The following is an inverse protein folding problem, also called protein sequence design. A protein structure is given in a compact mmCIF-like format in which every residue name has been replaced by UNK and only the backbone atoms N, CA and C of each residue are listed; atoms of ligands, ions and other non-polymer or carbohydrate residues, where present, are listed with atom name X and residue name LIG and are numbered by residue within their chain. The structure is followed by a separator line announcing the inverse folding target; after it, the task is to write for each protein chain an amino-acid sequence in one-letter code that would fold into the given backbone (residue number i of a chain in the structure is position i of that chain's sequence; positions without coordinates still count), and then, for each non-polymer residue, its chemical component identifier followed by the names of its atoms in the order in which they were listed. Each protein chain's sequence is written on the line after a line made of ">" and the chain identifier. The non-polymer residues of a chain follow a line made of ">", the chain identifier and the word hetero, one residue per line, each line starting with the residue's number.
data_IF_088127846186
#
_entry.id   IF_088127846186
#
_cell.length_a   1.000
_cell.length_b   1.000
_cell.length_c   1.000
_cell.angle_alpha   90.00
_cell.angle_beta   90.00
_cell.angle_gamma   90.00
#
_symmetry.space_group_name_H-M   'P 1'
#
loop_
_entity.id
_entity.type
_entity.pdbx_description
1 polymer ?
#
# COMPACT_ATOMS: atom_id res chain seq x y z
N UNK A 1 -5.16 -2.58 -2.31
CA UNK A 1 -5.95 -2.82 -3.13
C UNK A 1 -5.57 -3.19 -3.88
N UNK A 2 -5.53 -4.86 -4.78
CA UNK A 2 -5.37 -5.52 -5.63
C UNK A 2 -5.21 -5.08 -7.06
N UNK A 3 -4.25 -5.52 -7.91
CA UNK A 3 -4.47 -5.28 -9.43
C UNK A 3 -3.79 -6.29 -9.52
N UNK A 4 -4.53 -6.77 -11.35
CA UNK A 4 -4.06 -8.00 -12.13
C UNK A 4 -2.77 -7.18 -13.08
N UNK A 5 -1.38 -8.31 -12.78
CA UNK A 5 -0.49 -7.82 -13.61
C UNK A 5 0.00 -9.39 -14.47
N UNK A 6 0.35 -8.78 -16.04
CA UNK A 6 0.22 -9.83 -16.88
C UNK A 6 2.21 -10.46 -16.83
N UNK A 7 2.06 -11.26 -16.74
CA UNK A 7 3.59 -11.48 -17.61
C UNK A 7 3.33 -12.20 -18.79
N UNK A 8 4.07 -12.89 -19.61
CA UNK A 8 3.30 -13.59 -21.12
C UNK A 8 3.56 -14.83 -20.55
N UNK A 9 2.40 -15.53 -20.03
CA UNK A 9 1.51 -16.84 -19.58
C UNK A 9 1.22 -16.76 -18.40
N UNK A 10 1.24 -15.61 -17.38
CA UNK A 10 0.35 -16.02 -16.45
C UNK A 10 -0.10 -14.11 -15.83
N UNK A 11 -1.25 -14.27 -15.15
CA UNK A 11 -1.51 -12.97 -14.29
C UNK A 11 -1.81 -13.66 -12.64
N UNK A 12 -0.74 -12.18 -12.04
CA UNK A 12 -1.17 -12.07 -10.46
C UNK A 12 -1.44 -11.05 -10.45
N UNK A 13 -1.93 -11.62 -8.72
CA UNK A 13 -1.98 -10.14 -8.12
C UNK A 13 -1.34 -9.75 -7.20
N UNK A 14 -1.01 -8.29 -7.09
CA UNK A 14 0.12 -7.71 -6.48
C UNK A 14 -1.08 -6.84 -5.57
N UNK A 15 -0.13 -6.47 -4.48
CA UNK A 15 -0.74 -4.88 -3.58
C UNK A 15 0.24 -4.07 -3.65
N UNK A 16 -0.37 -3.07 -4.53
CA UNK A 16 0.51 -1.33 -4.49
C UNK A 16 0.83 -1.14 -3.78
N UNK A 17 1.89 -0.86 -3.40
CA UNK A 17 2.25 -0.58 -1.81
C UNK A 17 2.81 1.36 -1.82
N UNK A 18 2.21 2.37 -1.91
CA UNK A 18 3.18 3.48 -1.79
C UNK A 18 4.49 3.56 -0.39
N UNK A 19 3.88 2.88 0.38
CA UNK A 19 5.38 3.18 1.10
C UNK A 19 5.96 1.76 1.37
N UNK A 20 6.38 1.30 -0.21
CA UNK A 20 7.74 1.12 -0.68
C UNK A 20 7.88 1.17 -1.97
N UNK A 21 9.38 0.80 -1.82
CA UNK A 21 10.08 0.78 -3.58
C UNK A 21 10.40 -0.25 -4.16
N UNK A 22 9.97 -1.51 -3.42
CA UNK A 22 10.02 -3.13 -4.49
C UNK A 22 8.88 -3.74 -4.89
N UNK A 23 9.11 -4.08 -5.41
CA UNK A 23 8.11 -4.65 -6.40
C UNK A 23 8.01 -6.50 -6.19
N UNK A 24 7.94 -7.07 -5.60
CA UNK A 24 7.88 -8.57 -4.86
C UNK A 24 6.82 -9.66 -5.18
N UNK A 25 7.33 -11.03 -5.95
CA UNK A 25 5.89 -12.01 -5.65
C UNK A 25 6.51 -12.76 -5.42
N UNK A 26 5.14 -13.80 -4.78
CA UNK A 26 5.04 -14.98 -4.08
C UNK A 26 5.50 -16.11 -5.67
N UNK A 27 6.52 -16.72 -5.72
CA UNK A 27 7.40 -17.33 -6.54
C UNK A 27 7.52 -18.83 -6.36
N UNK A 28 7.25 -19.66 -7.20
CA UNK A 28 7.80 -21.15 -7.55
C UNK A 28 8.90 -21.47 -7.14
N UNK A 29 9.99 -20.78 -6.69
CA UNK A 29 11.16 -21.11 -6.10
C UNK A 29 11.23 -20.89 -4.38
N UNK A 30 10.11 -20.26 -4.27
CA UNK A 30 10.06 -19.69 -2.72
C UNK A 30 10.29 -21.16 -2.17
N UNK A 31 10.94 -21.28 -0.73
CA UNK A 31 11.14 -21.89 0.41
C UNK A 31 10.20 -22.13 1.03
N UNK A 32 8.69 -22.12 1.09
CA UNK A 32 7.54 -22.36 1.93
C UNK A 32 6.98 -23.35 1.57
N UNK A 33 5.90 -23.94 2.63
CA UNK A 33 5.29 -24.77 2.39
C UNK A 33 3.92 -24.36 1.01
N UNK A 34 3.71 -25.90 0.33
CA UNK A 34 2.45 -25.60 -0.39
C UNK A 34 0.92 -24.72 0.35
N UNK A 35 0.89 -25.01 1.42
CA UNK A 35 -0.20 -24.92 1.95
C UNK A 35 -0.47 -22.94 2.16
N UNK A 36 0.91 -22.81 2.41
CA UNK A 36 1.39 -21.46 2.67
C UNK A 36 1.36 -20.28 1.15
N UNK A 37 1.80 -20.88 -0.08
CA UNK A 37 1.26 -20.50 -1.21
C UNK A 37 -0.55 -20.89 -1.64
N UNK A 38 -1.21 -21.54 -0.74
CA UNK A 38 -2.26 -21.70 -1.77
C UNK A 38 -2.72 -20.38 -1.68
N UNK A 39 -4.13 -20.29 -3.05
CA UNK A 39 -4.61 -18.95 -3.32
C UNK A 39 -3.86 -17.81 -3.74
N UNK A 40 -2.50 -17.69 -3.18
CA UNK A 40 -1.84 -16.97 -3.78
C UNK A 40 -1.48 -16.88 -5.35
N UNK A 41 -1.43 -15.68 -5.77
CA UNK A 41 -0.58 -15.61 -7.70
C UNK A 41 0.91 -15.79 -7.62
N UNK A 42 1.11 -16.66 -8.16
CA UNK A 42 2.61 -17.27 -7.58
C UNK A 42 3.31 -17.14 -9.70
N UNK A 43 4.18 -16.41 -9.30
CA UNK A 43 5.27 -16.66 -10.69
C UNK A 43 6.01 -17.49 -10.85
N UNK A 44 6.07 -18.02 -11.38
CA UNK A 44 6.85 -18.90 -12.58
C UNK A 44 7.49 -18.51 -13.60
N UNK A 45 8.73 -17.81 -13.25
CA UNK A 45 10.00 -17.49 -14.38
C UNK A 45 9.98 -18.11 -15.21
N UNK A 46 10.14 -19.52 -15.90
CA UNK A 46 10.32 -20.75 -16.68
C UNK A 46 8.94 -20.73 -17.26
N UNK A 47 8.04 -19.53 -16.88
CA UNK A 47 6.35 -19.93 -18.07
C UNK A 47 6.82 -18.81 -18.84
N UNK A 48 7.39 -17.72 -18.18
CA UNK A 48 7.60 -16.42 -19.18
C UNK A 48 8.91 -16.12 -20.24
N UNK A 49 8.31 -16.05 -21.54
CA UNK A 49 9.03 -16.30 -22.44
C UNK A 49 10.50 -14.91 -22.79
N UNK A 50 9.54 -13.65 -22.03
CA UNK A 50 10.78 -12.33 -21.70
C UNK A 50 11.61 -12.41 -20.36
N UNK A 51 11.24 -13.79 -19.28
CA UNK A 51 11.92 -13.65 -18.26
C UNK A 51 13.47 -13.71 -18.30
N UNK A 52 14.17 -13.14 -17.90
CA UNK A 52 15.40 -13.35 -17.64
C UNK A 52 16.37 -13.11 -15.98
N UNK A 53 16.65 -14.31 -15.57
CA UNK A 53 17.44 -13.82 -14.43
C UNK A 53 18.39 -13.49 -14.51
N UNK A 54 18.77 -12.01 -13.08
CA UNK A 54 20.03 -11.09 -12.94
C UNK A 54 20.70 -12.08 -12.38
N UNK A 55 21.82 -12.64 -12.64
CA UNK A 55 22.87 -12.91 -12.17
C UNK A 55 24.05 -12.39 -10.87
N UNK A 56 23.76 -13.07 -9.76
CA UNK A 56 24.31 -12.22 -8.91
C UNK A 56 23.78 -10.93 -8.01
N UNK A 57 22.31 -10.61 -8.22
CA UNK A 57 21.25 -9.61 -7.79
C UNK A 57 20.37 -10.53 -6.89
N UNK A 58 20.28 -10.03 -6.00
CA UNK A 58 19.27 -10.20 -4.62
C UNK A 58 18.63 -9.40 -4.07
N UNK A 59 17.88 -9.48 -2.88
CA UNK A 59 17.40 -8.28 -2.51
C UNK A 59 16.55 -8.61 -1.51
N UNK A 60 16.12 -8.04 -0.10
CA UNK A 60 15.90 -8.22 1.16
C UNK A 60 14.90 -6.86 1.55
N UNK A 61 13.84 -7.62 2.29
CA UNK A 61 12.46 -6.39 2.67
C UNK A 61 12.03 -6.77 4.17
N UNK A 62 11.98 -5.93 4.68
CA UNK A 62 11.43 -5.66 6.34
C UNK A 62 10.63 -4.77 6.30
N UNK A 63 9.40 -5.22 7.01
CA UNK A 63 8.22 -4.11 7.16
C UNK A 63 8.14 -3.87 8.45
N UNK A 64 7.62 -2.39 8.93
CA UNK A 64 7.53 -2.15 10.42
C UNK A 64 6.30 -3.47 11.42
N UNK A 65 6.05 -4.48 10.79
CA UNK A 65 4.85 -5.46 11.03
C UNK A 65 5.97 -6.38 11.74
N UNK A 66 7.40 -6.20 11.60
CA UNK A 66 8.08 -7.30 11.58
C UNK A 66 8.43 -8.46 10.80
N UNK A 67 7.23 -8.56 9.58
CA UNK A 67 7.71 -9.30 8.62
C UNK A 67 8.46 -9.10 7.69
N UNK A 68 9.27 -10.31 6.99
CA UNK A 68 10.10 -9.58 5.87
C UNK A 68 10.19 -11.13 4.66
N UNK A 69 11.06 -10.44 3.68
CA UNK A 69 11.21 -11.69 2.42
C UNK A 69 12.54 -10.97 2.00
N UNK A 70 13.18 -12.13 0.94
CA UNK A 70 14.21 -11.77 0.33
C UNK A 70 14.29 -13.00 -0.98
N UNK A 71 14.82 -12.92 -2.02
CA UNK A 71 15.15 -13.69 -2.76
C UNK A 71 16.27 -12.84 -4.17
N UNK A 72 15.91 -13.58 -5.23
CA UNK A 72 16.84 -13.55 -6.26
C UNK A 72 16.03 -12.54 -7.42
N UNK A 73 16.92 -11.65 -8.28
CA UNK A 73 15.94 -10.84 -9.36
C UNK A 73 15.97 -11.20 -10.35
N UNK A 74 14.68 -11.29 -10.84
CA UNK A 74 14.67 -11.65 -12.45
C UNK A 74 13.84 -10.46 -13.15
N UNK A 75 14.79 -9.96 -14.68
CA UNK A 75 13.75 -9.04 -15.50
C UNK A 75 12.72 -10.16 -16.03
N UNK A 76 11.73 -9.18 -16.28
CA UNK A 76 10.46 -9.51 -17.38
C UNK A 76 9.74 -8.54 -17.80
N UNK A 77 8.87 -8.89 -19.10
CA UNK A 77 7.65 -7.91 -19.42
C UNK A 77 6.78 -7.67 -18.45
N UNK A 78 5.94 -6.61 -17.69
CA UNK A 78 4.88 -6.77 -16.91
C UNK A 78 3.97 -5.74 -17.57
N UNK A 79 2.95 -5.95 -17.51
CA UNK A 79 1.49 -5.41 -18.32
C UNK A 79 0.36 -5.11 -17.30
N UNK A 80 0.40 -4.07 -17.03
CA UNK A 80 -1.01 -3.04 -16.33
C UNK A 80 -2.04 -2.62 -16.74
N UNK A 81 -2.91 -3.24 -17.17
CA UNK A 81 -3.90 -2.64 -17.77
C UNK A 81 -3.26 -2.60 -19.26
N UNK A 82 -3.85 -1.56 -20.18
CA UNK A 82 -2.83 -1.08 -21.12
C UNK A 82 -1.57 -0.86 -21.43
N UNK A 83 -0.77 -0.67 -20.14
CA UNK A 83 0.33 -0.59 -20.40
C UNK A 83 1.36 -1.33 -20.31
N UNK A 84 2.21 -1.61 -21.16
CA UNK A 84 3.59 -2.57 -21.16
C UNK A 84 4.99 -2.05 -20.97
N UNK A 85 5.46 -2.70 -19.99
CA UNK A 85 7.53 -2.45 -19.54
C UNK A 85 8.18 -3.49 -19.54
N UNK A 86 8.57 -3.58 -20.72
CA UNK A 86 9.62 -4.36 -21.10
C UNK A 86 10.95 -4.30 -20.21
N UNK A 87 11.78 -5.27 -19.94
CA UNK A 87 12.94 -5.32 -19.73
C UNK A 87 12.86 -4.74 -17.93
N UNK A 88 11.79 -4.18 -17.14
CA UNK A 88 11.57 -3.76 -15.91
C UNK A 88 12.19 -4.85 -15.30
N UNK A 89 13.70 -4.26 -14.63
CA UNK A 89 14.18 -4.16 -13.11
C UNK A 89 13.39 -3.07 -12.96
N UNK A 90 12.67 -3.35 -11.59
CA UNK A 90 11.48 -2.31 -11.23
C UNK A 90 12.11 -1.00 -10.49
N UNK A 91 12.54 -0.06 -11.83
CA UNK A 91 11.86 1.56 -11.15
C UNK A 91 11.94 2.77 -12.57
N UNK A 92 10.90 3.44 -12.73
CA UNK A 92 10.92 4.80 -13.47
C UNK A 92 9.71 4.88 -14.16
N UNK A 93 9.07 5.48 -13.30
CA UNK A 93 7.96 6.24 -14.20
C UNK A 93 7.80 7.43 -14.43
N UNK A 94 7.78 7.76 -15.75
CA UNK A 94 7.92 9.20 -16.08
C UNK A 94 6.24 9.88 -16.71
N UNK A 95 5.37 9.24 -16.14
CA UNK A 95 3.50 9.36 -16.30
C UNK A 95 3.39 9.32 -14.94
N UNK A 96 2.43 10.30 -14.60
CA UNK A 96 1.39 10.06 -13.36
C UNK A 96 1.11 8.71 -12.72
N UNK A 97 0.36 8.37 -11.33
CA UNK A 97 -0.27 7.60 -11.34
C UNK A 97 -1.82 8.36 -10.74
N UNK A 98 -2.98 7.47 -10.42
CA UNK A 98 -3.31 7.69 -9.35
C UNK A 98 -3.74 6.56 -8.82
N UNK A 99 -4.53 6.87 -7.41
CA UNK A 99 -5.55 6.43 -6.61
C UNK A 99 -6.57 6.40 -6.12
N UNK A 100 -7.63 5.76 -6.49
CA UNK A 100 -8.32 5.69 -6.00
C UNK A 100 -9.13 4.26 -4.86
N UNK A 101 -9.23 4.76 -3.60
CA UNK A 101 -9.47 3.29 -2.74
C UNK A 101 -10.57 3.58 -2.50
N UNK A 102 -11.21 2.53 -2.38
CA UNK A 102 -12.97 2.67 -1.98
C UNK A 102 -13.52 1.61 -0.69
N UNK A 103 -14.86 2.33 -0.57
CA UNK A 103 -15.31 1.47 1.05
C UNK A 103 -16.40 0.71 0.22
N UNK A 104 -16.53 -0.54 0.62
CA UNK A 104 -17.81 -1.42 0.30
C UNK A 104 -17.90 -1.87 -0.95
N UNK A 105 -18.85 -2.07 -1.67
CA UNK A 105 -19.04 -2.71 -3.28
C UNK A 105 -18.80 -2.10 -4.36
N UNK A 106 -18.11 -0.84 -4.33
CA UNK A 106 -17.60 -0.07 -4.90
C UNK A 106 -15.99 -0.45 -5.60
N UNK A 107 -15.89 -0.79 -6.51
CA UNK A 107 -14.81 -1.12 -7.23
C UNK A 107 -13.14 0.52 -7.16
N UNK A 108 -12.69 0.03 -6.00
CA UNK A 108 -11.45 1.12 -6.57
C UNK A 108 -10.64 0.70 -7.52
N UNK A 109 -9.36 1.28 -7.92
CA UNK A 109 -8.68 1.25 -8.92
C UNK A 109 -7.50 2.46 -8.90
N UNK A 110 -6.28 1.95 -9.59
CA UNK A 110 -5.70 3.40 -10.03
C UNK A 110 -5.51 3.00 -11.41
N UNK A 111 -4.92 4.35 -11.67
CA UNK A 111 -4.94 5.01 -13.15
C UNK A 111 -3.11 5.58 -13.22
N UNK A 112 -2.62 5.08 -14.23
CA UNK A 112 -1.15 5.69 -14.58
C UNK A 112 -1.06 6.44 -16.27
N UNK A 113 -0.92 7.12 -16.25
CA UNK A 113 -0.69 7.74 -17.15
C UNK A 113 -1.51 9.32 -17.57
N UNK A 114 -2.68 9.05 -16.50
CA UNK A 114 -3.91 10.18 -16.82
C UNK A 114 -4.75 10.31 -15.59
N UNK A 115 -5.17 11.20 -15.12
CA UNK A 115 -6.40 11.69 -13.79
C UNK A 115 -7.78 11.45 -14.64
N UNK A 116 -8.38 10.21 -14.03
CA UNK A 116 -9.77 9.73 -14.14
C UNK A 116 -10.52 11.15 -13.93
N UNK A 117 -10.76 12.07 -14.80
CA UNK A 117 -11.52 13.21 -14.10
C UNK A 117 -13.40 13.31 -13.94
N UNK A 118 -13.50 11.91 -14.31
CA UNK A 118 -15.08 11.46 -13.72
C UNK A 118 -15.25 11.18 -12.59
N UNK A 119 -14.48 10.87 -11.88
CA UNK A 119 -14.54 10.42 -10.39
C UNK A 119 -14.16 11.27 -8.89
N UNK A 120 -13.80 12.41 -9.41
CA UNK A 120 -13.96 13.28 -8.36
C UNK A 120 -14.55 14.73 -8.78
N UNK A 121 -15.20 15.17 -8.18
CA UNK A 121 -16.33 16.81 -8.00
C UNK A 121 -15.48 18.00 -8.11
N UNK A 122 -14.49 18.10 -7.00
CA UNK A 122 -13.53 18.95 -6.29
C UNK A 122 -12.37 19.19 -7.18
N UNK A 123 -11.96 20.72 -6.54
CA UNK A 123 -10.43 20.69 -7.36
C UNK A 123 -9.50 19.96 -6.46
N UNK A 124 -8.87 20.05 -7.29
CA UNK A 124 -7.38 19.53 -6.76
C UNK A 124 -6.46 20.31 -6.11
N UNK A 125 -6.27 19.48 -4.65
CA UNK A 125 -4.99 20.27 -4.50
C UNK A 125 -3.33 19.59 -3.97
N UNK A 126 -2.84 20.50 -4.34
CA UNK A 126 -1.57 20.10 -4.61
C UNK A 126 -0.37 20.06 -3.18
N UNK A 127 0.26 19.39 -2.89
CA UNK A 127 1.19 19.54 -1.92
C UNK A 127 2.66 18.75 -2.31
N UNK A 128 3.40 19.74 -1.80
CA UNK A 128 4.81 19.34 -2.08
C UNK A 128 5.42 18.18 -1.39
N UNK A 129 5.87 17.23 -2.10
CA UNK A 129 6.33 15.89 -1.09
C UNK A 129 7.89 15.79 -1.13
N UNK A 130 7.83 15.73 0.15
CA UNK A 130 9.42 14.94 0.63
C UNK A 130 9.74 13.59 0.27
N UNK A 131 10.74 13.51 0.10
CA UNK A 131 11.37 12.22 -0.78
C UNK A 131 12.73 11.56 -0.20
N UNK A 132 13.04 12.71 0.50
CA UNK A 132 14.83 12.49 1.35
C UNK A 132 14.64 10.98 2.15
N UNK A 133 13.46 10.62 2.50
CA UNK A 133 13.49 9.31 3.29
C UNK A 133 13.17 7.73 2.12
N UNK A 134 12.34 8.14 0.83
CA UNK A 134 12.30 7.14 -0.16
C UNK A 134 10.77 7.27 0.22
N UNK A 135 10.03 8.21 0.69
CA UNK A 135 8.63 7.90 0.87
C UNK A 135 7.73 8.96 0.02
N UNK A 136 6.54 8.95 0.17
CA UNK A 136 5.39 9.82 0.33
C UNK A 136 5.59 11.12 0.95
N UNK A 137 6.50 11.27 1.43
CA UNK A 137 6.16 12.40 2.90
C UNK A 137 5.32 13.67 2.90
N UNK A 138 4.31 14.01 3.63
CA UNK A 138 4.02 15.41 3.70
C UNK A 138 3.56 16.24 4.83
N UNK A 139 3.66 17.46 4.55
CA UNK A 139 3.47 18.04 5.89
C UNK A 139 1.97 17.57 6.46
N UNK A 140 1.70 17.63 7.77
CA UNK A 140 0.29 17.19 8.16
C UNK A 140 0.32 17.68 9.88
N UNK A 141 0.60 19.03 10.04
CA UNK A 141 0.23 19.90 11.25
C UNK A 141 -0.87 20.35 11.20
N UNK A 142 -1.78 19.89 11.21
CA UNK A 142 -3.29 19.61 11.56
C UNK A 142 -4.30 18.45 11.30
N UNK A 143 -5.00 19.04 12.34
CA UNK A 143 -6.25 17.45 12.36
C UNK A 143 -7.41 18.32 12.62
N UNK A 144 -8.35 18.09 11.93
CA UNK A 144 -9.88 18.26 12.21
C UNK A 144 -10.73 17.04 13.02
N UNK A 145 -11.43 17.25 14.83
CA UNK A 145 -11.61 15.87 14.92
C UNK A 145 -12.99 16.21 15.29
N UNK A 146 -13.90 16.04 15.24
CA UNK A 146 -15.59 16.76 14.91
C UNK A 146 -15.79 17.87 14.43
N UNK A 147 -15.75 18.94 15.06
CA UNK A 147 -15.87 20.88 14.49
C UNK A 147 -14.61 21.09 15.57
N UNK A 148 -13.41 20.14 15.78
CA UNK A 148 -12.19 21.17 16.43
C UNK A 148 -10.90 20.92 15.42
N UNK A 149 -10.48 22.00 15.63
CA UNK A 149 -9.37 21.69 14.04
C UNK A 149 -7.87 21.73 15.66
N UNK A 150 -7.30 20.97 15.47
CA UNK A 150 -6.01 20.95 16.63
C UNK A 150 -4.62 21.18 15.55
N UNK A 151 -3.91 21.90 16.21
CA UNK A 151 -2.56 21.50 15.68
C UNK A 151 -1.77 20.49 16.45
N UNK A 152 -0.82 20.03 15.57
CA UNK A 152 -0.16 18.75 15.92
C UNK A 152 2.07 18.90 15.61
N UNK A 153 1.98 20.20 15.18
CA UNK A 153 3.32 20.84 14.89
C UNK A 153 3.49 20.89 13.27
N UNK A 154 4.41 21.74 13.19
CA UNK A 154 4.83 22.32 11.67
C UNK A 154 5.48 21.02 11.24
N UNK A 155 6.54 20.06 11.94
CA UNK A 155 7.14 19.07 12.15
C UNK A 155 6.16 17.95 11.87
N UNK A 156 5.31 17.81 11.90
CA UNK A 156 4.51 16.44 12.03
C UNK A 156 4.68 15.99 10.36
N UNK A 157 4.83 14.91 10.22
CA UNK A 157 5.07 14.20 8.67
C UNK A 157 3.46 13.18 8.90
N UNK A 158 3.32 12.92 7.47
CA UNK A 158 2.42 12.02 7.22
C UNK A 158 2.72 11.26 5.89
N UNK A 159 2.67 9.83 6.00
CA UNK A 159 2.99 9.55 5.29
C UNK A 159 2.10 8.92 3.76
N UNK A 160 1.83 8.66 2.82
CA UNK A 160 0.83 8.30 1.84
C UNK A 160 1.28 6.87 1.79
N UNK A 161 0.47 6.18 2.10
CA UNK A 161 0.65 4.34 2.11
C UNK A 161 -0.30 3.95 1.86
N UNK A 162 -0.37 3.23 0.41
CA UNK A 162 -1.95 2.68 0.39
C UNK A 162 -1.65 1.00 0.86
N UNK A 163 -0.33 0.53 1.02
CA UNK A 163 -0.14 -0.80 1.46
C UNK A 163 -0.87 -0.74 3.47
N UNK A 164 -0.36 0.40 4.00
CA UNK A 164 -0.95 0.35 5.50
C UNK A 164 -2.48 0.30 5.37
N UNK A 165 -3.01 -0.77 6.40
CA UNK A 165 -4.11 -0.96 6.59
C UNK A 165 -5.47 0.15 7.28
N UNK A 166 -4.49 0.91 8.02
CA UNK A 166 -5.21 1.56 9.19
C UNK A 166 -4.55 3.13 8.86
N UNK A 167 -5.30 4.25 9.45
CA UNK A 167 -4.33 5.51 9.81
C UNK A 167 -3.73 5.48 11.73
N UNK A 168 -2.39 5.50 11.21
CA UNK A 168 -1.56 5.76 12.06
C UNK A 168 -1.52 7.36 12.41
N UNK A 169 -1.33 7.25 14.04
CA UNK A 169 -1.51 8.41 14.19
C UNK A 169 -0.95 8.73 15.76
N UNK A 170 -0.10 9.63 16.32
CA UNK A 170 0.72 9.66 17.54
C UNK A 170 -0.57 9.84 18.65
N UNK A 171 0.20 9.25 19.50
CA UNK A 171 -0.62 8.41 20.81
C UNK A 171 -1.81 10.09 21.59
N UNK A 172 -1.29 10.50 21.95
CA UNK A 172 -2.08 12.51 22.02
C UNK A 172 -3.17 12.15 21.26
N UNK A 173 -3.05 12.15 20.12
CA UNK A 173 -3.88 12.42 18.65
C UNK A 173 -5.09 11.52 18.44
N UNK A 174 -4.71 9.89 18.73
CA UNK A 174 -5.39 8.33 19.22
C UNK A 174 -6.54 8.80 20.14
N UNK A 175 -6.07 9.22 21.27
CA UNK A 175 -6.19 9.49 22.89
C UNK A 175 -7.40 10.62 22.07
N UNK A 176 -7.20 11.61 21.88
CA UNK A 176 -7.96 12.85 21.47
C UNK A 176 -9.66 11.93 20.58
N UNK A 177 -8.93 11.52 19.57
CA UNK A 177 -9.80 11.04 19.09
C UNK A 177 -10.93 10.33 19.45
N UNK A 178 -10.51 9.23 19.91
CA UNK A 178 -11.17 8.20 20.44
C UNK A 178 -12.21 8.69 21.85
N UNK A 179 -11.74 9.58 23.14
CA UNK A 179 -12.53 10.50 23.66
C UNK A 179 -13.85 11.16 23.39
N UNK A 180 -13.59 11.48 22.40
CA UNK A 180 -15.08 11.76 21.77
C UNK A 180 -16.19 10.51 20.97
N UNK A 181 -15.37 9.34 21.18
CA UNK A 181 -16.72 8.24 20.43
C UNK A 181 -16.80 7.56 22.43
N UNK A 182 -18.27 7.42 22.62
CA UNK A 182 -18.79 7.08 23.89
C UNK A 182 -18.48 5.22 23.71
N UNK A 183 -18.07 5.01 24.81
CA UNK A 183 -17.70 3.41 24.75
C UNK A 183 -16.93 2.88 24.36
N UNK A 184 -15.87 4.54 23.49
CA UNK A 184 -14.33 3.95 23.45
C UNK A 184 -13.34 3.39 24.66
N UNK A 185 -12.62 2.32 24.57
CA UNK A 185 -11.58 2.27 25.53
C UNK A 185 -10.30 1.60 24.94
N UNK A 186 -9.22 2.06 25.74
CA UNK A 186 -8.13 1.17 25.51
C UNK A 186 -7.76 -0.12 25.81
N UNK A 187 -7.23 -1.10 24.68
CA UNK A 187 -7.21 -1.97 24.96
C UNK A 187 -5.57 -2.54 25.42
N UNK A 188 -5.02 -2.81 26.37
CA UNK A 188 -3.68 -2.78 26.55
C UNK A 188 -3.08 -4.32 25.90
N UNK A 189 -4.26 -4.90 26.24
CA UNK A 189 -3.21 -6.48 25.55
C UNK A 189 -3.74 -6.73 24.65
N UNK A 190 -4.38 -5.65 23.54
CA UNK A 190 -4.42 -5.37 22.07
C UNK A 190 -3.93 -4.50 21.54
N UNK A 191 -3.25 -3.78 22.03
CA UNK A 191 -2.42 -2.77 21.61
C UNK A 191 -3.26 -1.63 21.02
N UNK A 192 -4.78 -1.75 20.93
CA UNK A 192 -5.83 -1.28 20.20
C UNK A 192 -6.72 -0.47 21.02
N UNK A 193 -7.89 0.39 20.33
CA UNK A 193 -9.04 1.18 21.00
C UNK A 193 -10.35 -0.18 20.08
N UNK A 194 -10.72 -0.29 21.64
CA UNK A 194 -12.06 -1.18 21.48
C UNK A 194 -13.35 0.03 21.66
N UNK A 195 -14.31 -0.17 20.72
CA UNK A 195 -15.64 0.67 20.75
C UNK A 195 -16.67 -0.25 21.20
N UNK A 196 -17.03 -0.03 22.25
CA UNK A 196 -17.79 -1.23 23.38
C UNK A 196 -19.39 -0.86 22.46
N UNK A 197 -19.88 -1.65 21.99
CA UNK A 197 -21.69 -1.10 21.19
C UNK A 197 -22.39 -1.08 22.18
N UNK A 198 -22.75 -0.37 23.30
CA UNK A 198 -23.97 -0.65 24.16
C UNK A 198 -25.22 -1.31 23.44
N UNK A 199 -25.31 -2.83 22.29
CA UNK A 199 -26.16 -3.04 21.87
C UNK A 199 -26.50 -4.36 22.68
N UNK A 200 -25.86 -4.71 23.97
CA UNK A 200 -26.46 -5.94 24.50
C UNK A 200 -26.02 -6.01 25.97
N UNK A 201 -26.79 -4.85 26.50
CA UNK A 201 -27.15 -5.15 27.76
C UNK A 201 -28.84 -5.40 27.99
N UNK A 202 -29.18 -6.65 28.02
CA UNK A 202 -30.33 -7.34 28.73
C UNK A 202 -30.05 -6.98 29.59
#
# INVERSE_FOLDING_TARGET
>A
MSGDYRTPGETLTLDFDTGSADLWVWSSQARVSKADMKGRGIYDPKKSRTSKRLRGHTWEVRYGDGSSASGVVYMDTIVIGDIKVENQAVEVARTIFTVKLDKRDSRGFYTFGFIDETVHCSKFYWQDVDKENGWWEVPSAYIKIGDQIYNRGQENIAIIDTGTTLVLLDDETVERLYSKIEGAAYDEDQGTYLVLSLKYAL
#
